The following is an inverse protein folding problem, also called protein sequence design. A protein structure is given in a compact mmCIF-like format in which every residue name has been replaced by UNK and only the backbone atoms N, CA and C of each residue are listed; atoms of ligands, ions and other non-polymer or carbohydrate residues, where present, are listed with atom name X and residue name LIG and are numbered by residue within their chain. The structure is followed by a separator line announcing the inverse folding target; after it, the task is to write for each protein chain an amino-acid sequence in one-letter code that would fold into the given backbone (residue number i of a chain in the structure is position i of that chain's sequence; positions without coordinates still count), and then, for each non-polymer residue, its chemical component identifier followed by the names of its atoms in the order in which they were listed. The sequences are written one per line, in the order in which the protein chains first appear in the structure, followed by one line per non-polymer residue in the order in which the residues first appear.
data_IF_105600233000
#
_entry.id   IF_105600233000
#
_cell.length_a   1.000
_cell.length_b   1.000
_cell.length_c   1.000
_cell.angle_alpha   90.00
_cell.angle_beta   90.00
_cell.angle_gamma   90.00
#
_symmetry.space_group_name_H-M   'P 1'
#
loop_
_entity.id
_entity.type
_entity.pdbx_description
1 polymer ?
#
# COMPACT_ATOMS: atom_id res chain seq x y z
N UNK A 1 -16.99 -20.25 7.72
CA UNK A 1 -16.71 -18.88 8.46
C UNK A 1 -15.50 -18.96 9.67
N UNK A 2 -14.46 -18.81 9.24
CA UNK A 2 -13.48 -18.39 9.96
C UNK A 2 -13.14 -16.59 10.13
N UNK A 3 -13.73 -16.10 11.41
CA UNK A 3 -13.90 -15.14 11.88
C UNK A 3 -12.49 -14.34 12.14
N UNK A 4 -11.95 -13.76 11.34
CA UNK A 4 -10.59 -12.97 11.36
C UNK A 4 -10.87 -11.44 12.36
N UNK A 5 -9.52 -12.20 13.26
CA UNK A 5 -9.92 -11.86 13.88
C UNK A 5 -8.88 -10.47 13.94
N UNK A 6 -10.01 -9.82 14.23
CA UNK A 6 -9.79 -8.35 13.88
C UNK A 6 -9.26 -7.35 15.12
N UNK A 7 -7.75 -7.30 15.30
CA UNK A 7 -7.41 -6.80 16.34
C UNK A 7 -7.77 -5.17 16.39
N UNK A 8 -8.26 -4.54 17.73
CA UNK A 8 -8.70 -3.50 18.01
C UNK A 8 -7.85 -2.64 19.05
N UNK A 9 -6.89 -1.92 18.23
CA UNK A 9 -5.43 -1.15 18.85
C UNK A 9 -6.06 0.22 19.53
N UNK A 10 -6.81 -0.47 20.04
CA UNK A 10 -7.41 1.00 20.72
C UNK A 10 -6.72 1.86 22.32
N UNK A 11 -5.30 1.40 22.91
CA UNK A 11 -4.27 1.61 23.49
C UNK A 11 -3.06 1.36 23.33
N UNK A 12 -2.20 2.75 23.46
CA UNK A 12 -1.10 2.75 23.82
C UNK A 12 0.40 2.19 22.68
N UNK A 13 1.26 3.07 22.92
CA UNK A 13 2.68 3.04 22.92
C UNK A 13 3.61 1.43 23.82
N UNK A 14 2.80 0.77 23.29
CA UNK A 14 3.35 -0.67 23.58
C UNK A 14 3.90 -1.22 22.53
N UNK A 15 4.63 -2.22 21.95
CA UNK A 15 5.39 -3.27 20.73
C UNK A 15 4.92 -4.53 20.85
N UNK A 16 4.18 -4.67 22.28
CA UNK A 16 3.64 -6.01 22.67
C UNK A 16 2.04 -6.17 22.12
N UNK A 17 1.69 -5.07 21.76
CA UNK A 17 0.53 -5.15 21.23
C UNK A 17 0.46 -5.76 19.41
N UNK A 18 1.08 -5.87 18.81
CA UNK A 18 1.75 -6.22 17.40
C UNK A 18 1.26 -7.11 17.39
N UNK A 19 0.91 -7.85 15.94
CA UNK A 19 0.73 -9.56 15.55
C UNK A 19 1.57 -10.27 15.79
N UNK A 20 1.56 -11.06 16.40
CA UNK A 20 2.72 -12.48 16.24
C UNK A 20 3.24 -12.75 15.03
N UNK A 21 4.49 -12.68 14.44
CA UNK A 21 4.97 -13.51 13.39
C UNK A 21 4.26 -14.83 12.76
N UNK A 22 4.06 -15.50 14.04
CA UNK A 22 3.22 -16.25 13.55
C UNK A 22 1.85 -16.53 12.88
N UNK A 23 1.23 -16.01 13.75
CA UNK A 23 -0.02 -15.28 13.09
C UNK A 23 -0.25 -14.61 11.61
N UNK A 24 0.32 -13.74 11.24
CA UNK A 24 0.66 -13.27 10.21
C UNK A 24 1.34 -13.94 9.06
N UNK A 25 2.12 -15.52 9.42
CA UNK A 25 2.45 -16.36 8.59
C UNK A 25 1.16 -17.25 8.34
N UNK A 26 0.22 -17.26 9.28
CA UNK A 26 -0.91 -18.24 8.98
C UNK A 26 -1.49 -17.87 8.14
N UNK A 27 -2.34 -16.06 8.30
CA UNK A 27 -2.72 -15.70 7.73
C UNK A 27 -2.59 -15.01 6.03
N UNK A 28 -0.67 -15.13 5.99
CA UNK A 28 -0.13 -15.42 4.25
C UNK A 28 -0.93 -16.66 3.94
N UNK A 29 -0.75 -17.73 4.54
CA UNK A 29 -0.75 -18.99 3.89
C UNK A 29 -2.48 -19.08 3.55
N UNK A 30 -2.93 -18.50 4.43
CA UNK A 30 -4.42 -18.57 3.99
C UNK A 30 -4.80 -18.19 3.15
N UNK A 31 -4.49 -17.34 2.16
CA UNK A 31 -4.83 -16.75 0.85
C UNK A 31 -4.35 -17.34 -0.13
N UNK A 32 -5.29 -18.18 -0.56
CA UNK A 32 -4.66 -18.78 -2.12
C UNK A 32 -5.30 -17.77 -3.27
N UNK A 33 -4.16 -17.75 -4.46
CA UNK A 33 -4.16 -16.66 -5.48
C UNK A 33 -5.21 -17.13 -6.63
N UNK A 34 -5.49 -18.61 -6.43
CA UNK A 34 -6.62 -19.44 -7.71
C UNK A 34 -8.02 -19.52 -7.29
N UNK A 35 -8.03 -18.68 -6.00
CA UNK A 35 -9.89 -18.45 -5.43
C UNK A 35 -9.92 -16.88 -5.56
N UNK A 36 -11.32 -16.30 -5.77
CA UNK A 36 -11.49 -15.48 -5.71
C UNK A 36 -10.80 -14.41 -5.06
N UNK A 37 -11.08 -13.01 -5.77
CA UNK A 37 -9.62 -12.10 -4.71
C UNK A 37 -10.62 -11.46 -3.54
N UNK A 38 -9.63 -11.72 -2.47
CA UNK A 38 -9.77 -11.53 -0.64
C UNK A 38 -8.86 -10.61 -0.40
N UNK A 39 -9.03 -9.90 0.55
CA UNK A 39 -8.83 -9.46 1.58
C UNK A 39 -8.69 -9.78 2.94
N UNK A 40 -7.82 -9.69 3.74
CA UNK A 40 -7.43 -9.74 4.99
C UNK A 40 -7.31 -8.85 5.97
N UNK A 41 -8.20 -8.64 6.75
CA UNK A 41 -7.27 -7.38 7.75
C UNK A 41 -6.81 -7.57 8.50
N UNK A 42 -5.16 -6.90 8.76
CA UNK A 42 -4.31 -7.38 10.16
C UNK A 42 -4.35 -6.35 11.46
N UNK A 43 -5.33 -5.12 10.84
CA UNK A 43 -4.89 -3.86 11.48
C UNK A 43 -6.70 -2.73 10.88
N UNK A 44 -7.13 -2.55 11.41
CA UNK A 44 -8.84 -1.73 10.96
C UNK A 44 -8.30 -0.34 11.61
N UNK A 45 -9.07 0.67 10.83
CA UNK A 45 -9.04 1.68 11.34
C UNK A 45 -10.13 1.71 12.73
N UNK A 46 -9.66 2.52 13.91
CA UNK A 46 -10.37 2.68 15.50
C UNK A 46 -11.22 4.07 15.47
N UNK A 47 -11.62 5.21 14.29
CA UNK A 47 -12.08 6.02 14.39
C UNK A 47 -13.69 5.31 13.71
N UNK A 48 -14.21 4.49 13.57
CA UNK A 48 -15.48 3.81 13.31
C UNK A 48 -15.92 4.87 12.15
N UNK A 49 -16.23 4.93 11.63
CA UNK A 49 -16.35 6.32 10.78
C UNK A 49 -17.71 5.53 10.02
N UNK A 50 -19.00 6.48 11.05
CA UNK A 50 -20.38 6.34 10.84
C UNK A 50 -20.74 7.03 9.64
N UNK A 51 -20.05 7.68 9.13
CA UNK A 51 -20.29 8.18 7.74
C UNK A 51 -21.03 7.05 6.36
N UNK A 52 -21.90 7.22 5.39
CA UNK A 52 -22.76 7.16 4.81
C UNK A 52 -21.89 6.89 3.34
N UNK A 53 -20.43 7.95 3.21
CA UNK A 53 -20.13 7.97 2.27
C UNK A 53 -18.78 8.20 3.08
N UNK A 54 -17.92 7.54 2.09
CA UNK A 54 -16.26 7.46 2.93
C UNK A 54 -14.69 7.52 1.82
N UNK A 55 -14.31 8.55 1.94
CA UNK A 55 -13.10 8.40 0.74
C UNK A 55 -11.87 8.09 1.39
N UNK A 56 -11.31 6.96 0.56
CA UNK A 56 -10.53 5.72 1.03
C UNK A 56 -9.11 6.09 0.26
N UNK A 57 -8.26 6.52 1.02
CA UNK A 57 -6.61 6.23 0.26
C UNK A 57 -6.37 4.62 0.07
N UNK A 58 -5.59 4.04 -0.82
CA UNK A 58 -5.21 2.34 -0.99
C UNK A 58 -4.04 2.91 -1.62
N UNK A 59 -3.03 3.02 -0.43
CA UNK A 59 -1.70 2.30 -0.87
C UNK A 59 -0.86 1.31 -1.12
N UNK A 60 -0.91 0.94 -2.44
CA UNK A 60 -0.53 -0.57 -2.62
C UNK A 60 0.61 -0.66 -3.02
N UNK A 61 1.77 -1.04 -2.32
CA UNK A 61 3.12 -0.87 -2.16
C UNK A 61 3.71 -2.55 -1.91
N UNK A 62 5.10 -2.79 -2.02
CA UNK A 62 5.83 -3.93 -1.34
C UNK A 62 6.11 -3.50 -0.43
N UNK A 63 5.87 -2.36 0.16
CA UNK A 63 6.88 -2.22 1.44
C UNK A 63 8.04 -2.99 2.25
N UNK A 64 8.84 -2.87 1.36
CA UNK A 64 10.38 -3.87 1.69
C UNK A 64 11.52 -2.59 1.86
N UNK A 65 11.70 -2.20 2.94
CA UNK A 65 10.42 -1.45 3.82
C UNK A 65 9.78 -0.49 3.46
N UNK A 66 9.11 0.47 4.38
CA UNK A 66 8.23 1.33 4.46
C UNK A 66 9.37 2.31 4.41
N UNK A 67 9.39 3.34 3.58
CA UNK A 67 10.49 4.60 3.47
C UNK A 67 9.65 5.87 4.02
N UNK A 68 10.18 6.98 4.36
CA UNK A 68 9.91 8.20 4.81
C UNK A 68 9.06 8.85 3.22
N UNK A 69 9.73 8.35 2.10
CA UNK A 69 9.20 8.23 0.93
C UNK A 69 7.63 8.43 0.78
N UNK A 70 7.12 6.98 1.60
CA UNK A 70 6.21 6.43 1.05
C UNK A 70 5.05 6.98 2.26
N UNK A 71 5.91 7.63 3.25
CA UNK A 71 5.43 8.19 4.33
C UNK A 71 4.83 9.51 3.77
N UNK A 72 5.40 10.13 3.40
CA UNK A 72 5.09 11.75 2.63
C UNK A 72 3.94 11.34 1.40
N UNK A 73 4.21 10.39 0.45
CA UNK A 73 3.22 10.13 -0.27
C UNK A 73 2.13 9.86 -0.01
N UNK A 74 2.03 9.41 1.06
CA UNK A 74 0.63 8.77 1.92
C UNK A 74 -0.25 10.17 2.41
N UNK A 75 0.72 10.71 3.44
CA UNK A 75 0.34 12.39 3.88
C UNK A 75 -0.15 13.67 2.78
N UNK A 76 0.51 13.42 1.97
CA UNK A 76 0.33 14.64 0.61
C UNK A 76 -1.12 14.19 0.12
N UNK A 77 -0.92 12.84 -0.25
CA UNK A 77 -2.64 12.42 -0.94
C UNK A 77 -3.75 12.18 0.08
N UNK A 78 -3.21 11.99 1.71
CA UNK A 78 -4.37 11.97 2.42
C UNK A 78 -4.79 13.82 2.54
N UNK A 79 -3.94 14.64 2.74
CA UNK A 79 -4.28 16.05 2.92
C UNK A 79 -5.10 16.44 1.99
N UNK A 80 -4.44 16.36 0.09
CA UNK A 80 -4.46 17.26 -0.94
C UNK A 80 -6.40 17.11 -1.48
N UNK A 81 -6.41 15.27 -1.01
CA UNK A 81 -7.71 14.73 -1.45
C UNK A 81 -8.36 14.39 -0.37
N UNK A 82 -8.42 14.74 1.07
CA UNK A 82 -9.37 14.44 2.32
C UNK A 82 -9.61 13.16 2.64
N UNK A 83 -8.62 12.28 2.37
CA UNK A 83 -8.73 10.99 2.31
C UNK A 83 -8.78 10.66 4.00
N UNK A 84 -10.54 9.82 4.42
CA UNK A 84 -10.96 9.72 5.81
C UNK A 84 -10.11 8.29 6.23
N UNK A 85 -9.93 8.05 5.45
CA UNK A 85 -8.84 6.49 6.13
C UNK A 85 -7.88 6.40 4.56
N UNK A 86 -6.43 5.58 5.22
CA UNK A 86 -5.34 5.28 4.23
C UNK A 86 -5.79 3.78 4.83
N UNK A 87 -5.41 3.30 3.46
CA UNK A 87 -5.43 1.42 3.75
C UNK A 87 -4.01 0.97 3.33
N UNK A 88 -3.24 0.63 3.93
CA UNK A 88 -2.05 -0.09 3.71
C UNK A 88 -1.93 -1.55 3.18
N UNK A 89 -1.86 -1.37 1.60
CA UNK A 89 -2.58 -2.12 1.52
C UNK A 89 -0.49 -3.86 0.40
N UNK A 90 -0.70 -4.07 1.14
CA UNK A 90 0.15 -5.18 0.76
C UNK A 90 -0.30 -6.15 -0.06
N UNK A 91 0.46 -6.83 -1.37
CA UNK A 91 -0.48 -8.05 -2.39
C UNK A 91 0.76 -9.32 -2.04
N UNK A 92 -0.18 -10.50 -1.86
CA UNK A 92 0.64 -11.55 -1.89
C UNK A 92 0.82 -11.94 -3.75
N UNK A 93 1.90 -11.35 -3.77
CA UNK A 93 2.67 -11.95 -5.57
C UNK A 93 2.91 -13.38 -4.83
N UNK A 94 2.97 -14.25 -5.86
CA UNK A 94 3.13 -15.78 -6.17
C UNK A 94 4.81 -15.58 -5.59
N UNK A 95 4.98 -15.31 -4.39
CA UNK A 95 6.17 -15.43 -3.45
C UNK A 95 6.88 -16.91 -3.57
N UNK A 96 7.42 -17.43 -4.80
CA UNK A 96 7.59 -18.38 -5.29
C UNK A 96 9.19 -18.03 -6.13
N UNK A 97 10.27 -18.20 -5.03
CA UNK A 97 11.85 -18.68 -5.02
C UNK A 97 12.27 -17.01 -4.76
N UNK A 98 13.24 -16.82 -3.95
CA UNK A 98 14.01 -15.53 -3.69
C UNK A 98 13.57 -14.47 -3.73
N UNK A 99 13.06 -14.19 -2.34
CA UNK A 99 12.69 -12.91 -1.70
C UNK A 99 13.73 -11.95 -1.15
N UNK A 100 14.34 -11.02 -1.49
CA UNK A 100 15.22 -10.38 -1.59
C UNK A 100 14.92 -9.28 -0.71
N UNK A 101 15.23 -9.24 0.42
CA UNK A 101 14.51 -8.51 1.78
C UNK A 101 13.59 -9.08 2.64
N UNK A 102 12.64 -8.79 3.11
CA UNK A 102 12.13 -8.98 4.20
C UNK A 102 10.81 -9.82 3.87
N UNK A 103 10.08 -10.74 4.51
CA UNK A 103 9.47 -11.88 4.37
C UNK A 103 8.01 -10.75 3.99
N UNK A 104 7.05 -11.92 3.85
CA UNK A 104 5.41 -11.06 3.73
C UNK A 104 5.51 -10.34 4.95
N UNK A 105 5.25 -11.76 6.02
CA UNK A 105 4.80 -11.30 7.53
C UNK A 105 5.70 -10.49 7.95
N UNK A 106 6.99 -10.30 7.99
CA UNK A 106 7.81 -9.09 8.74
C UNK A 106 7.51 -7.75 7.50
N UNK A 107 7.02 -8.23 6.60
CA UNK A 107 6.61 -6.48 6.06
C UNK A 107 5.06 -6.25 6.30
N UNK A 108 4.17 -6.91 6.40
CA UNK A 108 3.05 -6.72 7.26
C UNK A 108 3.11 -6.19 8.69
N UNK A 109 4.32 -6.54 9.82
CA UNK A 109 4.76 -6.39 11.00
C UNK A 109 4.83 -5.29 10.69
N UNK A 110 5.83 -4.95 10.29
CA UNK A 110 6.32 -3.43 9.93
C UNK A 110 5.45 -2.44 9.60
N UNK A 111 4.41 -2.67 8.98
CA UNK A 111 3.47 -1.93 8.75
C UNK A 111 2.30 -1.60 9.75
N UNK A 112 1.76 -2.46 10.31
CA UNK A 112 1.40 -2.40 11.36
C UNK A 112 1.83 -1.66 12.91
N UNK A 113 3.25 -1.79 12.81
CA UNK A 113 3.79 -0.90 13.88
C UNK A 113 3.77 0.17 13.15
N UNK A 114 3.91 0.95 11.72
CA UNK A 114 3.44 1.90 11.78
C UNK A 114 2.07 2.46 11.19
N UNK A 115 1.44 1.57 11.32
CA UNK A 115 0.05 1.94 11.72
C UNK A 115 -0.95 1.64 12.92
N UNK A 116 0.18 1.54 13.81
CA UNK A 116 -0.75 0.95 14.98
C UNK A 116 -1.02 2.68 16.12
N UNK A 117 0.04 3.66 16.30
CA UNK A 117 -0.22 5.38 16.54
C UNK A 117 -1.12 5.78 15.78
N UNK A 118 -1.90 5.23 15.07
CA UNK A 118 -2.82 6.52 13.62
C UNK A 118 -4.30 5.44 13.81
N UNK A 119 -5.16 6.61 13.97
CA UNK A 119 -6.47 6.01 14.40
C UNK A 119 -7.09 5.32 13.15
N UNK A 120 -6.63 6.42 12.16
CA UNK A 120 -7.20 6.44 10.85
C UNK A 120 -6.66 5.56 9.83
N UNK A 121 -5.59 4.50 9.99
CA UNK A 121 -4.71 3.66 9.14
C UNK A 121 -5.64 2.26 9.41
N UNK A 122 -5.41 1.85 8.36
CA UNK A 122 -5.81 0.41 8.07
C UNK A 122 -4.57 -0.25 7.43
N UNK A 123 -4.72 -2.02 8.17
CA UNK A 123 -3.97 -2.37 7.01
C UNK A 123 -4.52 -3.84 6.18
N UNK A 124 -4.02 -4.46 5.95
CA UNK A 124 -4.54 -5.18 4.98
C UNK A 124 -3.49 -6.23 3.70
N UNK A 125 -3.41 -6.99 4.08
CA UNK A 125 -3.20 -8.18 2.52
C UNK A 125 -4.41 -8.46 1.40
N UNK A 126 -3.49 -7.93 0.54
CA UNK A 126 -4.78 -8.93 -0.85
C UNK A 126 -3.70 -10.29 -1.65
N UNK A 127 -5.19 -10.82 -1.72
CA UNK A 127 -4.31 -12.50 -2.30
C UNK A 127 -4.06 -11.90 -3.57
N UNK A 128 -4.17 -11.30 -4.08
CA UNK A 128 -4.11 -11.10 -5.82
C UNK A 128 -2.64 -9.17 -5.79
N UNK A 129 -2.45 -9.73 -6.90
CA UNK A 129 -1.44 -8.07 -7.02
C UNK A 129 -2.58 -7.16 -7.95
N UNK A 130 -3.10 -7.46 -8.73
CA UNK A 130 -3.19 -6.69 -9.79
C UNK A 130 -4.51 -5.53 -9.27
N UNK A 131 -4.48 -4.08 -9.68
CA UNK A 131 -4.98 -3.41 -9.31
C UNK A 131 -6.76 -3.36 -9.29
N UNK A 132 -7.23 -4.15 -10.68
CA UNK A 132 -8.79 -4.89 -10.55
C UNK A 132 -8.86 -5.49 -9.94
N UNK A 133 -8.11 -6.39 -9.39
CA UNK A 133 -8.72 -7.89 -8.35
C UNK A 133 -8.91 -7.20 -6.99
N UNK A 134 -7.75 -6.07 -6.99
CA UNK A 134 -7.54 -5.52 -5.16
C UNK A 134 -8.75 -4.89 -4.76
N UNK A 135 -9.17 -3.83 -5.95
CA UNK A 135 -10.61 -2.91 -5.57
C UNK A 135 -11.93 -3.77 -5.65
N UNK A 136 -12.25 -4.60 -6.89
CA UNK A 136 -13.03 -6.22 -6.62
C UNK A 136 -13.10 -6.81 -4.98
N UNK A 137 -12.51 -7.13 -4.53
CA UNK A 137 -12.15 -7.42 -2.97
C UNK A 137 -12.52 -6.46 -1.73
N UNK A 138 -11.90 -5.17 -2.58
CA UNK A 138 -12.29 -4.14 -0.86
C UNK A 138 -13.67 -3.71 -1.05
N UNK A 139 -14.55 -3.62 -2.26
CA UNK A 139 -15.60 -3.44 -2.70
C UNK A 139 -16.16 -4.54 -1.57
N UNK A 140 -15.84 -5.66 -1.47
CA UNK A 140 -16.70 -6.25 -0.90
C UNK A 140 -16.80 -6.32 0.99
N UNK A 141 -15.56 -5.59 1.13
CA UNK A 141 -15.53 -5.27 2.70
C UNK A 141 -15.41 -3.58 3.33
N UNK A 142 -16.06 -3.09 2.08
CA UNK A 142 -15.88 -1.80 2.51
C UNK A 142 -17.57 -1.01 2.47
N UNK A 143 -17.92 -0.43 2.63
CA UNK A 143 -19.22 0.43 2.68
C UNK A 143 -19.38 0.83 1.16
N UNK A 144 -21.13 0.77 0.38
CA UNK A 144 -21.49 0.71 -0.47
C UNK A 144 -20.82 1.76 -1.30
N UNK A 145 -20.73 2.97 -0.56
CA UNK A 145 -20.99 4.29 -1.51
C UNK A 145 -19.16 4.89 -0.77
N UNK A 146 -18.83 3.87 -1.14
CA UNK A 146 -16.67 4.08 -0.71
C UNK A 146 -16.38 5.14 -2.20
N UNK A 147 -15.51 5.70 -1.94
CA UNK A 147 -14.94 6.53 -3.06
C UNK A 147 -13.50 5.73 -2.61
N UNK A 148 -12.66 5.29 -3.90
CA UNK A 148 -11.70 4.44 -4.05
C UNK A 148 -10.71 5.62 -4.59
N UNK A 149 -9.12 6.05 -3.65
CA UNK A 149 -8.20 6.38 -4.16
C UNK A 149 -6.83 5.93 -4.06
N UNK A 150 -6.31 4.88 -4.98
CA UNK A 150 -5.12 4.36 -5.24
C UNK A 150 -3.98 5.45 -5.31
N UNK A 151 -3.10 5.77 -4.33
CA UNK A 151 -2.10 6.40 -3.88
C UNK A 151 -1.01 5.42 -4.66
N UNK A 152 -0.28 5.79 -5.62
CA UNK A 152 0.67 5.02 -6.49
C UNK A 152 1.75 5.82 -6.55
N UNK A 153 3.65 5.74 -7.31
CA UNK A 153 4.54 6.13 -7.91
C UNK A 153 3.82 5.70 -9.34
N UNK A 154 4.95 6.45 -10.33
CA UNK A 154 5.47 6.75 -11.38
C UNK A 154 5.10 4.99 -12.21
N UNK A 155 6.19 4.64 -11.52
CA UNK A 155 6.82 3.61 -12.00
C UNK A 155 5.24 3.00 -11.83
N UNK A 156 4.49 2.50 -11.06
CA UNK A 156 3.27 1.52 -10.90
C UNK A 156 2.39 2.17 -12.06
N UNK A 157 1.81 3.25 -12.02
CA UNK A 157 1.06 3.94 -13.22
C UNK A 157 1.87 3.06 -14.40
N UNK A 158 2.62 3.00 -15.08
CA UNK A 158 3.40 2.82 -15.95
C UNK A 158 2.95 1.32 -16.09
N UNK A 159 2.83 0.54 -15.08
CA UNK A 159 2.63 -0.53 -14.99
C UNK A 159 1.23 -1.54 -15.31
N UNK A 160 0.36 0.41 -14.53
CA UNK A 160 -0.88 -0.23 -14.76
C UNK A 160 -1.75 -0.48 -16.07
N UNK A 161 -0.98 0.14 -16.96
CA UNK A 161 -1.05 0.11 -18.81
C UNK A 161 -0.55 -0.67 -19.28
N UNK A 162 0.44 -1.93 -18.79
CA UNK A 162 1.18 -2.82 -19.33
C UNK A 162 0.20 -4.18 -19.62
N UNK A 163 0.43 -4.22 -20.79
CA UNK A 163 -0.54 -5.76 -21.77
C UNK A 163 -0.50 -6.75 -20.94
N UNK A 164 0.63 -6.97 -20.50
CA UNK A 164 1.14 -8.38 -20.06
C UNK A 164 0.13 -8.69 -19.08
N UNK A 165 -0.25 -7.92 -18.17
CA UNK A 165 -1.47 -7.94 -16.93
C UNK A 165 -3.01 -8.32 -17.46
N UNK A 166 -3.25 -8.06 -18.65
CA UNK A 166 -4.53 -8.26 -19.20
C UNK A 166 -5.13 -8.99 -20.21
N UNK A 167 -6.01 -9.88 -20.29
CA UNK A 167 -6.31 -10.36 -21.43
C UNK A 167 -7.25 -9.56 -22.42
N UNK A 168 -7.94 -8.74 -21.71
CA UNK A 168 -8.53 -7.26 -22.79
C UNK A 168 -8.10 -5.92 -21.85
N UNK A 169 -7.17 -5.18 -21.96
CA UNK A 169 -6.49 -4.30 -21.36
C UNK A 169 -7.50 -3.38 -21.40
N UNK A 170 -7.77 -2.89 -22.35
CA UNK A 170 -9.04 -1.88 -22.40
C UNK A 170 -10.13 -1.46 -22.09
N UNK A 171 -11.06 -2.90 -22.21
CA UNK A 171 -12.58 -3.00 -21.32
C UNK A 171 -11.87 -3.25 -19.74
N UNK A 172 -10.67 -4.08 -19.15
CA UNK A 172 -10.14 -3.98 -17.76
C UNK A 172 -9.94 -3.02 -17.35
N UNK A 173 -9.19 -2.10 -18.15
CA UNK A 173 -8.58 -0.30 -17.50
C UNK A 173 -10.24 0.33 -17.66
N UNK A 174 -11.18 0.41 -18.21
CA UNK A 174 -12.27 1.31 -18.13
C UNK A 174 -13.11 0.74 -17.12
N UNK A 175 -13.09 -1.01 -16.90
CA UNK A 175 -13.56 -1.61 -15.49
C UNK A 175 -12.83 -0.90 -14.41
N UNK A 176 -11.59 -0.83 -14.36
CA UNK A 176 -10.95 -0.31 -12.95
C UNK A 176 -11.09 0.92 -13.03
N UNK A 177 -10.98 2.17 -13.93
CA UNK A 177 -10.87 3.72 -13.46
C UNK A 177 -12.22 4.09 -12.89
N UNK A 178 -13.61 2.98 -13.95
CA UNK A 178 -14.86 3.15 -13.76
C UNK A 178 -14.79 2.81 -11.93
N UNK A 179 -14.06 2.21 -11.28
CA UNK A 179 -14.47 2.16 -9.68
C UNK A 179 -13.33 2.64 -8.63
N UNK A 180 -12.57 3.71 -9.60
CA UNK A 180 -11.37 4.13 -8.45
C UNK A 180 -10.63 5.07 -9.47
N UNK A 181 -10.35 6.39 -8.54
CA UNK A 181 -9.07 7.35 -9.17
C UNK A 181 -7.80 6.53 -8.73
N UNK A 182 -6.66 7.55 -9.25
CA UNK A 182 -5.51 6.94 -9.10
C UNK A 182 -5.01 8.57 -8.88
N UNK A 183 -3.87 8.83 -7.86
CA UNK A 183 -3.25 9.78 -6.68
C UNK A 183 -2.17 9.29 -7.15
N UNK A 184 -1.26 9.87 -8.78
CA UNK A 184 0.34 9.38 -8.55
C UNK A 184 1.12 10.55 -8.32
N UNK A 185 2.01 10.05 -7.79
CA UNK A 185 3.73 10.25 -7.15
C UNK A 185 4.42 10.77 -8.32
N UNK A 186 5.31 11.83 -8.68
CA UNK A 186 6.63 11.72 -9.31
C UNK A 186 7.26 10.55 -8.17
N UNK A 187 8.57 10.20 -9.16
CA UNK A 187 9.61 10.19 -8.25
C UNK A 187 10.91 9.93 -9.11
N UNK A 188 12.21 9.96 -8.54
CA UNK A 188 13.13 10.09 -9.06
C UNK A 188 13.42 11.09 -10.40
N UNK A 189 13.74 10.88 -11.58
CA UNK A 189 13.67 11.98 -12.50
C UNK A 189 12.39 11.93 -13.11
N UNK A 190 11.28 11.48 -12.41
CA UNK A 190 10.27 11.80 -13.35
C UNK A 190 9.89 12.60 -12.90
N UNK A 191 8.86 13.62 -13.06
CA UNK A 191 8.08 14.90 -12.33
C UNK A 191 6.53 14.42 -13.37
N UNK A 192 6.02 15.57 -12.86
CA UNK A 192 4.39 16.04 -13.46
C UNK A 192 4.40 15.95 -14.99
N UNK A 193 5.17 16.26 -15.61
CA UNK A 193 5.18 16.66 -17.52
C UNK A 193 5.51 15.14 -17.84
N UNK A 194 6.56 14.38 -17.06
CA UNK A 194 6.46 12.87 -17.91
C UNK A 194 5.03 12.13 -17.27
N UNK A 195 4.48 12.59 -16.41
CA UNK A 195 3.34 11.90 -15.90
C UNK A 195 2.34 12.08 -17.06
N UNK A 196 2.03 13.63 -17.12
CA UNK A 196 1.15 14.35 -18.30
C UNK A 196 1.19 13.26 -20.00
N UNK A 197 2.44 13.54 -19.85
CA UNK A 197 3.13 12.85 -21.37
C UNK A 197 3.14 11.45 -21.14
N UNK A 198 2.54 10.67 -19.90
CA UNK A 198 2.71 9.11 -20.58
C UNK A 198 1.19 9.68 -20.76
N UNK A 199 0.42 9.94 -19.92
CA UNK A 199 -1.06 10.16 -20.11
C UNK A 199 -1.47 10.25 -21.90
N UNK A 200 -1.24 11.16 -23.02
CA UNK A 200 -0.97 11.79 -23.90
C UNK A 200 -1.54 10.38 -24.57
N UNK A 201 -0.96 9.12 -24.48
CA UNK A 201 -1.31 7.88 -25.38
C UNK A 201 -2.65 7.19 -24.87
N UNK A 202 -3.71 8.01 -23.33
CA UNK A 202 -4.18 7.48 -22.63
C UNK A 202 -5.64 8.17 -22.31
N UNK A 203 -5.79 9.09 -23.05
CA UNK A 203 -6.41 9.99 -22.86
C UNK A 203 -8.17 10.08 -22.31
N UNK A 204 -8.42 9.21 -22.41
CA UNK A 204 -9.71 8.58 -21.95
C UNK A 204 -9.65 8.55 -20.21
N UNK A 205 -8.40 8.57 -19.69
CA UNK A 205 -8.19 8.23 -18.55
C UNK A 205 -7.56 8.95 -17.43
N UNK A 206 -7.47 10.07 -18.77
CA UNK A 206 -6.82 11.18 -17.60
C UNK A 206 -7.75 11.99 -16.10
N UNK A 207 -9.25 11.90 -16.63
CA UNK A 207 -9.82 12.32 -15.55
C UNK A 207 -10.17 11.59 -14.32
N UNK A 208 -9.20 10.53 -14.73
CA UNK A 208 -9.16 9.78 -12.96
C UNK A 208 -7.88 9.73 -12.49
N UNK A 209 -7.36 10.01 -13.23
CA UNK A 209 -5.92 10.54 -12.44
C UNK A 209 -5.19 11.65 -11.98
N UNK A 210 -5.17 11.64 -10.78
CA UNK A 210 -4.88 12.54 -9.86
C UNK A 210 -3.31 13.21 -9.41
N UNK A 211 -2.30 14.06 -9.62
CA UNK A 211 -1.38 14.00 -9.05
C UNK A 211 -0.95 14.59 -7.58
N UNK A 212 0.09 14.32 -7.11
CA UNK A 212 1.05 14.62 -6.09
C UNK A 212 2.30 14.64 -5.96
N UNK A 213 3.41 16.06 -5.80
CA UNK A 213 4.19 16.29 -5.92
C UNK A 213 5.13 16.27 -4.78
N UNK A 214 5.74 15.17 -4.72
CA UNK A 214 6.82 15.28 -3.97
C UNK A 214 8.24 15.81 -4.00
N UNK A 215 8.55 16.30 -2.45
CA UNK A 215 10.06 16.48 -3.11
C UNK A 215 10.69 15.68 -3.20
N UNK A 216 12.39 16.75 -4.00
CA UNK A 216 13.28 15.62 -4.25
C UNK A 216 14.26 15.07 -3.53
N UNK A 217 14.00 15.34 -2.21
CA UNK A 217 14.56 14.86 -0.79
C UNK A 217 13.75 13.61 -0.49
N UNK A 218 12.88 13.11 -0.82
CA UNK A 218 11.98 12.25 -0.86
C UNK A 218 11.69 11.52 -2.13
N UNK A 219 11.74 11.94 -3.13
CA UNK A 219 11.30 11.24 -4.60
C UNK A 219 12.87 10.30 -4.65
N UNK A 220 13.53 10.09 -4.08
CA UNK A 220 14.96 9.41 -4.52
C UNK A 220 15.33 8.31 -3.86
N UNK A 221 13.93 8.53 -2.84
CA UNK A 221 14.69 7.53 -1.41
C UNK A 221 13.77 5.91 -1.98
N UNK A 222 14.01 4.88 -1.86
CA UNK A 222 13.94 3.63 -2.67
C UNK A 222 13.86 2.52 -1.48
N UNK A 223 13.34 2.01 -1.36
CA UNK A 223 13.03 0.43 -0.13
C UNK A 223 14.67 -0.26 -0.86
N UNK A 224 14.58 -0.18 -1.77
CA UNK A 224 15.74 -1.15 -2.56
C UNK A 224 17.42 -0.55 -1.76
N UNK A 225 17.37 0.53 -2.10
CA UNK A 225 18.27 1.46 -1.08
C UNK A 225 18.57 1.09 -0.02
N UNK A 226 17.44 1.11 1.46
CA UNK A 226 17.53 0.81 2.20
C UNK A 226 18.09 -0.72 2.52
N UNK A 227 17.48 -1.87 1.83
CA UNK A 227 18.42 -3.34 1.97
C UNK A 227 19.01 -3.29 1.81
N UNK A 228 20.12 -2.47 0.74
CA UNK A 228 20.94 -2.29 0.28
C UNK A 228 22.20 -1.41 1.27
N UNK A 229 21.91 -0.87 1.91
CA UNK A 229 22.37 -0.12 3.38
C UNK A 229 22.70 -1.18 4.31
N UNK A 230 21.36 -1.32 4.62
CA UNK A 230 21.34 -2.88 5.80
C UNK A 230 22.36 -3.70 5.79
N UNK A 231 22.47 -4.43 4.32
CA UNK A 231 23.00 -5.37 4.37
C UNK A 231 24.94 -4.83 4.21
N UNK A 232 25.12 -4.04 3.42
CA UNK A 232 26.78 -3.20 3.78
C UNK A 232 26.69 -2.33 5.20
N UNK A 233 26.11 -2.27 6.01
CA UNK A 233 26.13 -1.97 7.22
C UNK A 233 26.07 -0.68 7.28
N UNK A 234 25.56 0.12 6.51
CA UNK A 234 25.34 1.18 6.68
C UNK A 234 24.58 2.19 7.40
N UNK A 235 24.30 3.16 7.80
CA UNK A 235 23.33 3.40 8.32
C UNK A 235 21.96 4.08 7.39
N UNK A 236 20.43 3.86 8.09
CA UNK A 236 19.68 4.22 7.29
C UNK A 236 18.59 5.24 7.59
N UNK A 237 19.12 5.96 9.12
CA UNK A 237 18.93 7.02 9.59
C UNK A 237 17.97 8.28 8.56
N UNK A 238 16.92 8.42 9.28
CA UNK A 238 15.70 9.26 8.18
C UNK A 238 15.28 9.14 7.28
N UNK A 239 15.53 8.04 6.71
CA UNK A 239 15.34 7.31 5.08
C UNK A 239 14.14 6.45 5.86
N UNK A 240 13.46 5.57 6.61
CA UNK A 240 12.63 5.16 7.05
C UNK A 240 12.20 5.96 8.52
N UNK A 241 10.48 5.51 8.74
CA UNK A 241 10.35 6.61 9.62
C UNK A 241 10.82 5.84 11.02
N UNK A 242 11.12 6.50 11.88
CA UNK A 242 11.80 6.40 13.08
C UNK A 242 11.04 4.64 13.87
N UNK A 243 10.00 4.82 13.55
CA UNK A 243 9.08 3.50 14.41
C UNK A 243 9.38 2.21 13.59
N UNK A 244 10.00 2.28 12.26
CA UNK A 244 10.02 1.24 11.07
C UNK A 244 11.91 0.74 11.46
N UNK A 245 12.50 2.38 11.85
CA UNK A 245 13.57 2.15 12.16
C UNK A 245 14.24 1.47 13.40
N UNK A 246 13.49 1.66 14.49
CA UNK A 246 13.82 0.92 15.74
C UNK A 246 13.38 -1.02 15.49
N UNK A 247 11.67 -0.77 14.74
CA UNK A 247 11.99 -2.30 14.18
C UNK A 247 12.49 -2.63 13.65
N UNK A 248 13.51 -2.56 12.59
CA UNK A 248 14.32 -2.73 12.21
C UNK A 248 15.84 -3.27 13.12
N UNK A 249 16.49 -2.54 13.91
CA UNK A 249 17.29 -2.32 14.98
C UNK A 249 16.98 -3.46 16.16
N UNK A 250 16.35 -3.52 16.38
CA UNK A 250 15.47 -4.77 17.70
C UNK A 250 15.49 -6.06 16.80
N UNK A 251 15.51 -6.50 15.36
CA UNK A 251 15.73 -7.70 14.54
C UNK A 251 17.11 -8.03 14.61
N UNK A 252 17.90 -7.13 14.70
CA UNK A 252 19.74 -7.16 14.62
C UNK A 252 20.09 -7.60 16.08
N UNK A 253 19.48 -7.70 17.35
CA UNK A 253 19.79 -8.19 18.45
C UNK A 253 19.65 -9.37 18.45
#
# INVERSE_FOLDING_TARGET
MKNDVILNFNDSENMNTLPTEEYLQDLVNSLNDNDEPTIRWVKRDSEGNTTKLKKVGIFSASFNPLTVAHEQMVKLAQQNFQLNEIILLLAKNNVDKSVFGFSLSERLRMMAAYAAPLSNYSVALSSHGRFIDKIKALKQQLPQFTEYNFIIGYDTLVRIFDSKYYNDRNKELKQLFGQCRLVVANRSTFNKEDISHFLLDWPDFVPFVDLVELEDCYSEISSTEIRQRLESGHSIDHLVPSIIENFLNNRME
#
